data_IF_165430053958
#
_entry.id   IF_165430053958
#
_cell.length_a   1.000
_cell.length_b   1.000
_cell.length_c   1.000
_cell.angle_alpha   90.00
_cell.angle_beta   90.00
_cell.angle_gamma   90.00
#
_symmetry.space_group_name_H-M   'P 1'
#
loop_
_entity.id
_entity.type
_entity.pdbx_description
1 polymer ?
#
# COMPACT_ATOMS: atom_id res chain seq x y z
N UNK A 1 3.12 -9.25 4.81
CA UNK A 1 2.41 -8.48 5.73
C UNK A 1 1.98 -6.99 5.92
N UNK A 2 2.57 -6.33 5.01
CA UNK A 2 1.73 -4.69 4.96
C UNK A 2 0.86 -4.83 4.20
N UNK A 3 1.05 -5.25 3.14
CA UNK A 3 -0.33 -4.93 1.79
C UNK A 3 -1.65 -5.69 3.03
N UNK A 4 -1.04 -6.89 3.47
CA UNK A 4 -2.07 -7.55 3.78
C UNK A 4 -3.06 -6.66 5.09
N UNK A 5 -1.88 -6.04 6.22
CA UNK A 5 -2.51 -4.62 7.01
C UNK A 5 -2.95 -3.85 6.29
N UNK A 6 -2.51 -3.02 5.10
CA UNK A 6 -2.69 -2.41 4.63
C UNK A 6 -4.45 -2.22 3.69
N UNK A 7 -4.73 -3.58 3.23
CA UNK A 7 -6.01 -3.99 3.01
C UNK A 7 -7.19 -4.24 3.80
N UNK A 8 -6.60 -4.49 4.91
CA UNK A 8 -7.66 -4.64 6.33
C UNK A 8 -8.14 -3.51 6.95
N UNK A 9 -7.08 -2.43 6.88
CA UNK A 9 -7.44 -1.38 7.49
C UNK A 9 -8.42 -0.69 7.44
N UNK A 10 -9.53 -0.18 8.10
CA UNK A 10 -10.80 1.47 7.75
C UNK A 10 -10.11 2.10 7.29
N UNK A 11 -10.61 2.77 6.20
CA UNK A 11 -10.66 3.81 5.32
C UNK A 11 -9.47 3.83 4.31
N UNK A 12 -9.24 5.11 4.03
CA UNK A 12 -8.17 5.37 2.65
C UNK A 12 -6.95 4.75 3.53
N UNK A 13 -5.81 4.23 3.15
CA UNK A 13 -4.46 3.78 3.25
C UNK A 13 -3.81 4.19 2.47
N UNK A 14 -2.51 5.08 3.18
CA UNK A 14 -1.57 5.66 2.70
C UNK A 14 -0.13 5.22 2.87
N UNK A 15 0.56 4.35 2.16
CA UNK A 15 2.35 3.58 2.40
C UNK A 15 3.05 4.44 2.07
N UNK A 16 3.68 4.58 2.81
CA UNK A 16 5.49 5.17 2.16
C UNK A 16 6.11 4.41 2.21
N UNK A 17 7.19 4.15 0.89
CA UNK A 17 7.86 2.98 0.59
C UNK A 17 9.10 3.83 -0.26
N UNK A 18 10.56 3.48 -0.04
CA UNK A 18 11.42 3.67 -1.29
C UNK A 18 11.23 2.46 -2.47
N UNK A 19 10.59 1.66 -1.99
CA UNK A 19 10.19 0.16 -3.08
C UNK A 19 8.96 0.19 -3.70
N UNK A 20 7.95 1.39 -4.20
CA UNK A 20 6.79 1.38 -4.40
C UNK A 20 6.08 -0.04 -5.33
N UNK A 21 6.91 -0.61 -5.92
CA UNK A 21 6.63 -0.88 -7.34
C UNK A 21 5.74 -2.29 -6.89
N UNK A 22 6.47 -3.17 -5.93
CA UNK A 22 5.86 -4.30 -5.57
C UNK A 22 4.36 -4.32 -4.43
N UNK A 23 4.46 -2.95 -3.54
CA UNK A 23 3.13 -2.66 -2.97
C UNK A 23 2.12 -2.10 -4.00
N UNK A 24 2.13 -1.68 -4.51
CA UNK A 24 1.80 -1.00 -6.02
C UNK A 24 0.90 -2.69 -6.25
N UNK A 25 1.82 -3.46 -7.03
CA UNK A 25 1.67 -4.58 -7.81
C UNK A 25 0.33 -5.50 -6.57
N UNK A 26 0.34 -5.82 -5.12
CA UNK A 26 -0.03 -6.21 -4.20
C UNK A 26 -0.96 -5.77 -4.00
N UNK A 27 -1.45 -4.49 -4.09
CA UNK A 27 -2.56 -3.27 -3.56
C UNK A 27 -3.38 -3.49 -4.63
N UNK A 28 -3.25 -3.58 -5.10
CA UNK A 28 -4.29 -3.13 -6.48
C UNK A 28 -4.78 -2.01 -6.78
N UNK A 29 -3.97 -0.83 -6.57
CA UNK A 29 -5.24 0.39 -6.09
C UNK A 29 -5.84 0.76 -4.76
N UNK A 30 -6.40 -0.25 -4.29
CA UNK A 30 -6.54 -0.11 -3.00
C UNK A 30 -6.35 0.55 -1.66
N UNK A 31 -5.12 0.86 -1.56
CA UNK A 31 -4.26 1.40 -1.09
C UNK A 31 -3.28 2.75 -2.22
N UNK A 32 -3.41 3.91 -1.60
CA UNK A 32 -2.02 4.69 -2.09
C UNK A 32 -0.76 4.42 -1.90
N UNK A 33 0.11 4.08 -2.79
CA UNK A 33 1.72 3.74 -2.59
C UNK A 33 2.36 4.86 -3.06
N UNK A 34 2.79 5.77 -1.75
CA UNK A 34 3.64 6.80 -2.17
C UNK A 34 5.20 6.32 -2.13
N UNK A 35 5.98 6.40 -2.87
CA UNK A 35 7.69 6.73 -2.95
C UNK A 35 8.12 7.71 -1.77
N UNK A 36 8.92 7.32 -1.08
CA UNK A 36 9.63 8.28 -0.07
C UNK A 36 11.33 8.44 -0.74
#
# INVERSE_FOLDING_TARGET
MLSATALTAPGPVTVLTSAPEDLAALCGGRATVIKV
#
